data_IF_181275625879
#
_entry.id   IF_181275625879
#
_cell.length_a   1.000
_cell.length_b   1.000
_cell.length_c   1.000
_cell.angle_alpha   90.00
_cell.angle_beta   90.00
_cell.angle_gamma   90.00
#
_symmetry.space_group_name_H-M   'P 1'
#
loop_
_entity.id
_entity.type
_entity.pdbx_description
1 polymer ?
#
# COMPACT_ATOMS: atom_id res chain seq x y z
N UNK A 1 40.28 4.27 1.04
CA UNK A 1 39.35 5.13 -0.27
C UNK A 1 38.90 3.14 -0.40
N UNK A 2 37.59 2.59 0.13
CA UNK A 2 37.27 1.45 -0.13
C UNK A 2 36.74 1.50 -1.39
N UNK A 3 36.80 0.68 -2.09
CA UNK A 3 36.20 0.15 -3.28
C UNK A 3 34.78 0.00 -3.30
N UNK A 4 33.83 1.06 -3.67
CA UNK A 4 32.38 1.12 -3.67
C UNK A 4 32.34 0.05 -4.50
N UNK A 5 31.44 -1.24 -4.00
CA UNK A 5 31.25 -2.54 -4.65
C UNK A 5 29.76 -2.42 -5.35
N UNK A 6 29.73 -2.03 -6.41
CA UNK A 6 28.79 -2.03 -7.33
C UNK A 6 27.40 -2.84 -6.65
N UNK A 7 26.34 -1.70 -6.20
CA UNK A 7 25.76 -2.31 -5.36
C UNK A 7 24.51 -2.99 -6.20
N UNK A 8 24.61 -3.30 -7.43
CA UNK A 8 24.23 -4.41 -8.16
C UNK A 8 24.95 -6.12 -7.99
N UNK A 9 25.83 -5.79 -7.84
CA UNK A 9 26.88 -7.44 -7.61
C UNK A 9 25.99 -8.15 -7.02
N UNK A 10 25.61 -9.61 -7.44
CA UNK A 10 25.13 -10.31 -6.33
C UNK A 10 23.68 -10.11 -5.58
N UNK A 11 23.21 -9.47 -6.09
CA UNK A 11 21.96 -9.17 -5.31
C UNK A 11 20.88 -9.43 -6.01
N UNK A 12 19.41 -9.69 -5.88
CA UNK A 12 18.23 -10.18 -6.35
C UNK A 12 18.11 -8.90 -6.87
N UNK A 13 16.68 -8.96 -8.42
CA UNK A 13 15.83 -7.56 -8.23
C UNK A 13 15.16 -6.90 -7.54
N UNK A 14 14.34 -7.55 -6.53
CA UNK A 14 13.95 -6.61 -5.53
C UNK A 14 14.85 -5.63 -4.39
N UNK A 15 16.08 -6.25 -4.69
CA UNK A 15 17.01 -5.66 -3.85
C UNK A 15 17.80 -4.67 -4.25
N UNK A 16 17.63 -4.55 -5.45
CA UNK A 16 18.48 -3.25 -6.57
C UNK A 16 17.14 -2.81 -6.53
N UNK A 17 15.88 -2.83 -6.77
CA UNK A 17 15.10 -2.11 -6.64
C UNK A 17 15.05 -1.13 -5.72
N UNK A 18 15.02 -2.20 -4.70
CA UNK A 18 14.49 -1.22 -3.50
C UNK A 18 15.76 -0.36 -3.08
N UNK A 19 16.99 -0.83 -3.41
CA UNK A 19 18.24 -0.10 -3.15
C UNK A 19 18.01 1.57 -3.79
N UNK A 20 17.79 1.38 -5.02
CA UNK A 20 17.21 2.42 -6.25
C UNK A 20 16.09 3.39 -5.46
N UNK A 21 14.93 2.87 -4.83
CA UNK A 21 14.21 3.36 -3.61
C UNK A 21 14.69 4.39 -2.95
N UNK A 22 14.80 3.78 -2.24
CA UNK A 22 15.76 4.49 -0.62
C UNK A 22 17.06 5.42 -0.81
N UNK A 23 17.79 4.96 -2.31
CA UNK A 23 18.70 6.14 -2.62
C UNK A 23 18.27 7.06 -3.43
N UNK A 24 17.24 7.12 -3.80
CA UNK A 24 16.62 8.00 -4.57
C UNK A 24 17.50 8.35 -5.83
N UNK A 25 18.03 7.10 -6.21
CA UNK A 25 18.75 6.92 -7.65
C UNK A 25 17.59 7.02 -9.51
N UNK A 26 17.97 7.77 -9.86
CA UNK A 26 16.82 7.87 -11.12
C UNK A 26 15.29 8.42 -11.09
N UNK A 27 14.74 8.72 -10.10
CA UNK A 27 13.53 9.11 -9.85
C UNK A 27 13.44 9.95 -10.61
N UNK A 28 12.42 9.66 -11.62
CA UNK A 28 11.37 11.03 -12.28
C UNK A 28 10.18 10.94 -12.12
N UNK A 29 9.48 11.02 -10.82
CA UNK A 29 8.43 11.85 -10.02
C UNK A 29 8.76 11.76 -8.55
N UNK A 30 8.14 12.95 -8.13
CA UNK A 30 7.93 13.60 -6.86
C UNK A 30 6.35 13.49 -6.13
N UNK A 31 6.17 13.08 -5.65
CA UNK A 31 4.83 13.08 -5.01
C UNK A 31 4.70 13.94 -3.34
N UNK A 32 4.03 14.63 -3.22
CA UNK A 32 3.27 15.39 -2.04
C UNK A 32 2.91 15.25 -1.09
N UNK A 33 2.76 14.33 -0.24
CA UNK A 33 2.21 13.46 0.74
C UNK A 33 1.41 13.83 1.75
N UNK A 34 0.29 13.41 2.09
CA UNK A 34 -0.37 14.05 3.34
C UNK A 34 -0.84 15.21 3.59
N UNK A 35 -1.31 15.73 5.19
CA UNK A 35 -1.64 17.04 4.56
C UNK A 35 -0.12 17.78 5.01
N UNK A 36 1.21 17.38 5.59
CA UNK A 36 2.33 17.95 5.74
C UNK A 36 2.41 18.26 4.42
N UNK A 37 2.38 17.39 3.12
CA UNK A 37 3.03 17.07 1.87
C UNK A 37 4.24 17.13 1.71
N UNK A 38 4.85 15.87 2.61
CA UNK A 38 6.02 15.61 2.50
C UNK A 38 6.32 14.86 1.04
N UNK A 39 7.48 15.25 0.50
CA UNK A 39 8.10 14.78 -0.43
C UNK A 39 8.71 13.51 -0.34
N UNK A 40 7.85 12.97 -1.69
CA UNK A 40 8.52 11.43 -1.46
C UNK A 40 8.90 11.20 -2.86
N UNK A 41 9.78 10.61 -3.54
CA UNK A 41 10.11 10.75 -4.86
C UNK A 41 10.42 8.75 -4.83
N UNK A 42 9.67 8.60 -6.05
CA UNK A 42 10.05 7.50 -6.87
C UNK A 42 10.01 7.26 -8.59
N UNK A 43 9.74 6.13 -9.29
CA UNK A 43 9.87 5.40 -10.29
C UNK A 43 8.69 5.42 -11.36
N UNK A 44 8.28 6.39 -12.34
CA UNK A 44 6.98 6.62 -12.96
C UNK A 44 6.69 4.86 -13.44
N UNK A 45 7.40 4.15 -14.39
CA UNK A 45 7.93 2.81 -14.63
C UNK A 45 7.45 1.96 -13.78
N UNK A 46 8.00 2.09 -12.76
CA UNK A 46 8.00 0.98 -11.42
C UNK A 46 6.33 1.17 -11.26
N UNK A 47 6.20 2.40 -11.15
CA UNK A 47 4.33 2.49 -10.62
C UNK A 47 3.26 2.12 -11.48
N UNK A 48 3.92 2.39 -12.87
CA UNK A 48 2.99 2.59 -14.05
C UNK A 48 2.50 0.74 -13.99
N UNK A 49 3.95 -0.11 -13.89
CA UNK A 49 3.63 -1.52 -14.05
C UNK A 49 2.87 -2.32 -12.94
N UNK A 50 2.86 -1.85 -11.91
CA UNK A 50 1.84 -2.17 -10.68
C UNK A 50 0.88 -1.93 -10.48
N UNK A 51 0.44 -1.06 -11.25
CA UNK A 51 -0.79 -0.11 -10.97
C UNK A 51 -1.39 0.69 -12.55
N UNK A 52 -2.64 0.48 -13.12
CA UNK A 52 -3.30 1.20 -13.83
C UNK A 52 -3.69 2.33 -13.65
N UNK A 53 -3.57 2.99 -12.54
CA UNK A 53 -3.94 4.21 -12.01
C UNK A 53 -3.04 4.89 -12.05
N UNK A 54 -1.73 4.55 -11.75
CA UNK A 54 -0.43 4.98 -11.89
C UNK A 54 -0.38 5.27 -13.62
N UNK A 55 -0.42 4.31 -14.24
CA UNK A 55 0.13 4.50 -15.39
C UNK A 55 -1.01 5.36 -16.44
N UNK A 56 -2.33 5.38 -16.08
CA UNK A 56 -3.81 6.53 -15.99
C UNK A 56 -2.90 7.47 -15.49
N UNK A 57 -2.32 7.89 -14.43
CA UNK A 57 -1.76 9.38 -13.87
C UNK A 57 -0.66 10.22 -14.53
N UNK A 58 0.20 8.86 -15.45
CA UNK A 58 1.50 9.55 -16.44
C UNK A 58 0.88 9.52 -17.17
N UNK A 59 0.23 8.79 -18.05
CA UNK A 59 0.36 8.51 -19.34
C UNK A 59 -1.28 8.88 -20.06
N UNK A 60 -2.53 9.12 -19.64
CA UNK A 60 -3.14 9.19 -19.67
C UNK A 60 -3.72 10.55 -20.31
N UNK A 61 -4.79 10.86 -20.78
CA UNK A 61 -5.50 12.33 -21.18
C UNK A 61 -5.41 13.32 -20.25
N UNK A 62 -5.42 13.36 -19.32
CA UNK A 62 -5.18 14.37 -17.86
C UNK A 62 -3.95 14.16 -17.07
N UNK A 63 -2.81 13.51 -17.49
CA UNK A 63 -1.76 13.21 -17.31
C UNK A 63 -1.24 14.33 -16.18
N UNK A 64 -0.72 13.93 -14.75
CA UNK A 64 -0.43 14.77 -14.24
C UNK A 64 1.01 15.70 -14.54
N UNK A 65 1.48 16.65 -14.62
CA UNK A 65 2.77 17.51 -14.99
C UNK A 65 3.25 18.12 -13.56
N UNK A 66 4.47 17.37 -13.42
CA UNK A 66 5.27 17.63 -12.47
C UNK A 66 5.13 16.98 -10.95
N UNK A 67 5.25 17.62 -9.72
CA UNK A 67 5.28 16.85 -8.25
C UNK A 67 3.41 16.68 -8.10
N UNK A 68 2.54 15.00 -7.90
CA UNK A 68 1.95 14.99 -7.53
C UNK A 68 1.35 14.53 -6.08
N UNK A 69 -0.02 15.42 -5.72
CA UNK A 69 -0.31 15.63 -4.11
C UNK A 69 -1.32 14.63 -4.20
N UNK A 70 -0.84 13.96 -3.39
CA UNK A 70 -1.31 13.09 -2.52
C UNK A 70 -2.15 13.13 -0.72
N UNK A 71 -3.23 14.12 -0.82
CA UNK A 71 -3.65 14.40 0.03
C UNK A 71 -4.54 13.40 1.33
N UNK A 72 -4.90 12.48 0.85
CA UNK A 72 -5.64 11.19 1.53
C UNK A 72 -5.03 10.22 2.40
N UNK A 73 -3.60 10.20 2.00
CA UNK A 73 -2.87 8.71 2.52
C UNK A 73 -1.79 9.21 3.27
N UNK A 74 -1.37 8.76 4.69
CA UNK A 74 -0.38 9.30 5.49
C UNK A 74 0.61 8.69 5.13
N UNK A 75 1.78 9.63 4.61
CA UNK A 75 3.55 9.31 4.02
C UNK A 75 3.74 7.96 4.33
N UNK A 76 3.48 7.24 5.73
CA UNK A 76 4.02 6.34 5.85
C UNK A 76 3.39 4.91 5.40
N UNK A 77 2.36 5.16 5.46
CA UNK A 77 1.34 3.99 4.14
C UNK A 77 1.65 4.05 2.82
N UNK A 78 1.97 5.40 2.25
CA UNK A 78 2.49 5.89 1.18
C UNK A 78 3.95 5.17 0.56
N UNK A 79 4.90 5.60 1.89
CA UNK A 79 6.12 4.63 1.72
C UNK A 79 6.22 3.01 1.85
N UNK A 80 4.75 2.51 2.63
CA UNK A 80 4.88 1.18 2.61
C UNK A 80 4.50 0.52 1.34
N UNK A 81 3.57 0.99 0.70
CA UNK A 81 3.06 0.96 -0.68
C UNK A 81 3.84 1.05 -2.06
N UNK A 82 4.94 1.77 -1.66
CA UNK A 82 5.86 2.18 -2.72
C UNK A 82 6.63 0.69 -2.65
N UNK A 83 7.18 0.58 -1.19
CA UNK A 83 8.30 -0.64 -1.13
C UNK A 83 7.88 -1.93 -1.59
N UNK A 84 6.40 -2.27 -1.33
CA UNK A 84 5.85 -3.50 -1.73
C UNK A 84 5.27 -3.36 -3.49
N UNK A 85 5.66 -2.13 -3.82
CA UNK A 85 5.53 -2.10 -5.64
C UNK A 85 7.06 -2.83 -6.24
N UNK A 86 8.22 -2.41 -5.39
CA UNK A 86 9.45 -2.76 -5.64
C UNK A 86 9.51 -3.82 -5.13
N UNK A 87 9.39 -4.60 -4.19
CA UNK A 87 9.74 -5.68 -3.87
C UNK A 87 8.81 -6.97 -4.03
N UNK A 88 7.46 -6.26 -4.51
CA UNK A 88 6.49 -7.45 -3.79
C UNK A 88 6.49 -8.24 -2.04
N UNK A 89 7.18 -7.43 -1.51
CA UNK A 89 7.27 -7.76 0.05
C UNK A 89 6.84 -6.79 1.11
N UNK A 90 6.10 -6.60 2.27
CA UNK A 90 5.31 -6.56 2.83
C UNK A 90 5.32 -6.74 4.47
N UNK A 91 5.05 -6.34 5.64
CA UNK A 91 4.71 -7.10 6.68
C UNK A 91 3.94 -6.03 6.89
N UNK A 92 2.35 -6.68 7.57
CA UNK A 92 1.32 -6.45 8.18
C UNK A 92 0.77 -6.32 8.96
N UNK A 93 0.17 -5.76 9.95
CA UNK A 93 -0.15 -5.77 11.50
C UNK A 93 -1.33 -4.79 11.33
N UNK A 94 -1.74 -4.79 12.47
CA UNK A 94 -3.04 -3.73 13.20
C UNK A 94 -3.12 -2.58 13.18
N UNK A 95 -1.95 -2.01 12.91
CA UNK A 95 -1.39 -0.68 12.97
C UNK A 95 -1.87 0.31 11.31
N UNK A 96 -1.28 -0.45 10.51
CA UNK A 96 -1.00 -0.49 8.98
C UNK A 96 -2.37 -0.99 7.95
N UNK A 97 -2.84 -1.98 8.53
CA UNK A 97 -3.79 -2.93 7.61
C UNK A 97 -5.30 -1.84 6.83
N UNK A 98 -5.75 -1.10 7.85
CA UNK A 98 -6.68 -0.10 7.43
C UNK A 98 -5.95 1.45 6.20
N UNK A 99 -4.74 1.86 6.42
CA UNK A 99 -4.17 2.74 5.43
C UNK A 99 -3.54 1.79 3.93
N UNK A 100 -2.69 0.36 4.53
CA UNK A 100 -2.51 -0.76 2.87
C UNK A 100 -3.59 -0.86 2.04
N UNK A 101 -5.37 -1.61 2.99
CA UNK A 101 -6.39 -1.56 2.43
C UNK A 101 -6.88 -0.45 1.42
N UNK A 102 -6.50 0.80 2.25
CA UNK A 102 -6.82 2.05 1.34
C UNK A 102 -5.99 1.91 0.04
N UNK A 103 -4.95 2.56 0.29
CA UNK A 103 -4.25 2.28 -0.74
C UNK A 103 -4.02 1.38 -1.42
N UNK A 104 -3.94 0.19 -1.21
CA UNK A 104 -4.06 -0.98 -2.56
C UNK A 104 -5.46 -1.08 -3.48
N UNK A 105 -6.73 -0.44 -2.93
CA UNK A 105 -7.68 -0.42 -3.31
C UNK A 105 -7.57 1.24 -4.42
N UNK A 106 -7.32 1.92 -3.80
CA UNK A 106 -7.28 3.25 -4.69
C UNK A 106 -6.15 3.59 -5.85
N UNK A 107 -5.26 2.58 -5.69
CA UNK A 107 -3.97 2.14 -6.48
C UNK A 107 -4.47 0.96 -7.13
N UNK A 108 -5.36 0.42 -7.19
CA UNK A 108 -5.68 -0.96 -7.48
C UNK A 108 -4.89 -2.29 -7.60
N UNK A 109 -3.97 -2.09 -6.63
CA UNK A 109 -3.03 -3.31 -6.23
C UNK A 109 -3.49 -4.35 -5.76
N UNK A 110 -4.05 -5.38 -6.59
CA UNK A 110 -5.08 -6.17 -6.33
C UNK A 110 -4.07 -7.42 -5.59
N UNK A 111 -2.91 -7.84 -6.17
CA UNK A 111 -2.06 -8.70 -5.03
C UNK A 111 -2.15 -8.36 -3.72
N UNK A 112 -1.60 -6.84 -3.46
CA UNK A 112 -1.75 -6.31 -1.98
C UNK A 112 -2.53 -6.27 -1.49
N UNK A 113 -4.34 -5.90 -2.18
CA UNK A 113 -5.17 -6.11 -1.35
C UNK A 113 -5.92 -7.64 -0.96
N UNK A 114 -5.06 -8.78 -2.02
CA UNK A 114 -5.58 -9.66 -1.31
C UNK A 114 -4.62 -10.04 -0.24
N UNK A 115 -2.93 -9.99 -0.07
CA UNK A 115 -2.69 -9.86 1.26
C UNK A 115 -3.24 -9.71 2.18
N UNK A 116 -3.71 -8.58 2.43
CA UNK A 116 -4.91 -7.84 3.35
C UNK A 116 -5.86 -8.84 3.73
N UNK A 117 -6.57 -9.35 2.86
CA UNK A 117 -7.78 -10.11 2.99
C UNK A 117 -7.24 -10.93 3.69
N UNK A 118 -6.37 -11.60 3.39
CA UNK A 118 -5.58 -12.71 3.82
C UNK A 118 -5.46 -12.67 5.66
N UNK A 119 -4.62 -11.74 5.63
CA UNK A 119 -4.20 -10.96 7.19
C UNK A 119 -5.97 -10.93 8.45
N UNK A 120 -6.43 -10.37 7.50
CA UNK A 120 -8.04 -10.16 8.39
C UNK A 120 -8.71 -11.45 8.67
N UNK A 121 -8.82 -12.50 7.40
CA UNK A 121 -9.05 -13.68 8.08
C UNK A 121 -8.39 -14.45 8.32
N UNK A 122 -7.47 -14.49 8.44
CA UNK A 122 -6.64 -15.13 9.33
C UNK A 122 -6.36 -14.69 10.75
N UNK A 123 -6.93 -13.69 10.76
CA UNK A 123 -6.89 -13.03 12.22
C UNK A 123 -8.27 -12.53 12.95
N UNK A 124 -9.04 -13.25 12.52
CA UNK A 124 -10.61 -13.55 12.45
C UNK A 124 -11.40 -14.27 12.97
N UNK A 125 -10.31 -15.39 12.47
CA UNK A 125 -10.22 -17.38 12.95
C UNK A 125 -9.87 -17.28 14.11
N UNK A 126 -8.81 -16.86 14.86
CA UNK A 126 -8.73 -16.76 16.01
C UNK A 126 -9.32 -16.46 16.92
N UNK A 127 -10.09 -15.28 16.66
CA UNK A 127 -10.83 -14.56 18.11
C UNK A 127 -12.40 -15.06 17.58
N UNK A 128 -12.65 -16.28 17.41
CA UNK A 128 -14.14 -16.59 17.19
C UNK A 128 -15.65 -15.33 16.77
N UNK A 129 -15.46 -14.59 15.87
CA UNK A 129 -16.25 -13.74 15.50
C UNK A 129 -15.95 -13.75 13.73
N UNK A 130 -17.95 -13.99 13.15
CA UNK A 130 -18.07 -14.28 12.05
C UNK A 130 -18.45 -13.02 11.84
N UNK A 131 -17.35 -12.50 10.79
CA UNK A 131 -17.33 -10.90 10.53
C UNK A 131 -18.13 -11.11 9.03
N UNK A 132 -19.42 -11.06 8.52
CA UNK A 132 -20.13 -10.94 7.37
C UNK A 132 -19.54 -9.29 6.64
N UNK A 133 -18.18 -10.36 5.73
CA UNK A 133 -18.35 -8.84 4.47
C UNK A 133 -19.59 -8.98 3.54
N UNK A 134 -20.10 -7.98 3.71
CA UNK A 134 -21.02 -7.70 3.02
C UNK A 134 -20.37 -7.02 1.67
N UNK A 135 -20.12 -7.43 0.48
CA UNK A 135 -19.71 -6.45 -0.61
C UNK A 135 -20.56 -5.27 -0.69
N UNK A 136 -20.18 -3.92 -0.75
CA UNK A 136 -20.76 -2.88 -0.69
C UNK A 136 -20.32 -1.66 -1.54
N UNK A 137 -20.36 -1.48 -2.15
CA UNK A 137 -19.95 -0.11 -3.31
C UNK A 137 -19.33 1.06 -2.40
N UNK A 138 -18.44 1.54 -3.00
CA UNK A 138 -17.94 2.63 -2.34
C UNK A 138 -18.71 3.55 -1.91
N UNK A 139 -18.47 4.17 -0.33
CA UNK A 139 -19.20 5.46 0.57
C UNK A 139 -19.15 5.30 1.83
N UNK A 140 -18.86 4.28 2.44
CA UNK A 140 -19.44 3.98 3.76
C UNK A 140 -18.25 3.18 4.30
N UNK A 141 -18.50 4.20 5.68
CA UNK A 141 -17.60 3.66 6.97
C UNK A 141 -17.34 2.51 7.77
N UNK A 142 -16.23 1.66 7.43
CA UNK A 142 -16.44 -0.05 7.60
C UNK A 142 -17.09 -0.01 9.52
N UNK A 143 -18.33 -0.48 9.37
CA UNK A 143 -19.37 -0.35 10.50
C UNK A 143 -18.92 -2.02 11.03
N UNK A 144 -17.92 -2.10 12.14
CA UNK A 144 -18.00 -3.31 12.72
C UNK A 144 -19.04 -3.41 13.29
N UNK A 145 -19.99 -4.31 13.12
CA UNK A 145 -21.06 -4.92 13.64
C UNK A 145 -20.48 -6.54 14.53
N UNK A 146 -20.44 -5.48 16.44
CA UNK A 146 -20.05 -6.96 17.26
C UNK A 146 -21.66 -7.52 17.61
N UNK A 147 -21.66 -8.94 17.24
CA UNK A 147 -22.82 -9.61 17.47
C UNK A 147 -22.61 -9.73 19.72
N UNK A 148 -23.53 -9.03 20.19
CA UNK A 148 -23.89 -9.47 21.47
C UNK A 148 -24.29 -10.78 20.97
N UNK A 149 -23.30 -11.99 21.89
CA UNK A 149 -23.72 -12.62 22.33
C UNK A 149 -25.38 -13.03 23.60
N UNK A 150 -26.23 -13.20 23.30
CA UNK A 150 -27.40 -13.06 24.18
C UNK A 150 -27.19 -14.67 25.00
N UNK A 151 -26.36 -14.66 26.13
CA UNK A 151 -25.63 -15.78 26.77
C UNK A 151 -27.68 -15.54 27.79
N UNK A 152 -28.42 -16.37 27.67
CA UNK A 152 -29.52 -16.34 28.58
C UNK A 152 -28.81 -16.58 30.38
N UNK A 153 -29.27 -16.46 31.12
CA UNK A 153 -29.38 -16.17 32.59
C UNK A 153 -30.44 -17.42 32.45
N UNK A 154 -29.82 -18.59 33.20
CA UNK A 154 -30.73 -19.28 33.71
C UNK A 154 -30.15 -20.23 34.83
N UNK A 155 -30.41 -19.30 36.34
CA UNK A 155 -30.31 -19.87 37.55
C UNK A 155 -31.49 -19.93 37.86
#
# INVERSE_FOLDING_TARGET
MEATVDWQIGKSLPDRMKYMLHNQLMCDVTFNVGSEKLPIRAHKFMLASASPVFHSMFEGPLAEKGDVEIADIAPEHFSMLLEYIYTDTIIIDSMNIKGLIYGSEKYMIKNLRAKCDKFLTSNVNTKHTTIFLSKRRLGDTIRVVRCKEDIDDKA
#
